data_IF_050529938576
#
_entry.id   IF_050529938576
#
_cell.length_a   1.000
_cell.length_b   1.000
_cell.length_c   1.000
_cell.angle_alpha   90.00
_cell.angle_beta   90.00
_cell.angle_gamma   90.00
#
_symmetry.space_group_name_H-M   'P 1'
#
loop_
_entity.id
_entity.type
_entity.pdbx_description
1 polymer ?
#
# COMPACT_ATOMS: atom_id res chain seq x y z
N UNK A 1 -8.72 -30.09 24.61
CA UNK A 1 -8.86 -30.02 23.04
C UNK A 1 -9.15 -28.32 22.80
N UNK A 2 -7.18 -27.74 22.15
CA UNK A 2 -7.56 -26.63 21.40
C UNK A 2 -7.97 -26.57 20.06
N UNK A 3 -9.04 -25.37 19.87
CA UNK A 3 -9.38 -25.42 18.55
C UNK A 3 -8.31 -25.10 17.45
N UNK A 4 -8.06 -25.72 16.44
CA UNK A 4 -6.84 -25.72 15.49
C UNK A 4 -7.34 -24.39 14.66
N UNK A 5 -6.32 -23.29 15.04
CA UNK A 5 -5.88 -21.99 15.09
C UNK A 5 -5.50 -22.45 13.31
N UNK A 6 -6.20 -21.68 12.24
CA UNK A 6 -5.50 -21.55 11.17
C UNK A 6 -4.31 -21.07 11.15
N UNK A 7 -3.16 -21.56 10.61
CA UNK A 7 -1.59 -21.17 10.70
C UNK A 7 -1.34 -20.07 9.22
N UNK A 8 -2.15 -19.48 10.08
CA UNK A 8 -2.27 -17.68 8.90
C UNK A 8 -0.85 -16.84 9.10
N UNK A 9 0.04 -16.77 10.01
CA UNK A 9 1.12 -16.24 10.06
C UNK A 9 1.97 -16.38 9.12
N UNK A 10 2.34 -17.40 8.83
CA UNK A 10 3.50 -17.92 7.99
C UNK A 10 3.49 -17.78 6.82
N UNK A 11 1.84 -17.73 6.08
CA UNK A 11 1.31 -18.22 4.83
C UNK A 11 1.45 -16.14 4.33
N UNK A 12 1.30 -15.11 5.30
CA UNK A 12 1.32 -13.78 5.24
C UNK A 12 2.56 -13.32 5.42
N UNK A 13 3.44 -14.18 6.40
CA UNK A 13 5.04 -13.47 5.93
C UNK A 13 5.27 -14.09 4.99
N UNK A 14 5.57 -15.04 4.11
CA UNK A 14 5.67 -15.39 2.84
C UNK A 14 5.01 -14.64 1.60
N UNK A 15 4.19 -13.99 1.61
CA UNK A 15 3.62 -13.05 0.88
C UNK A 15 3.99 -11.79 1.01
N UNK A 16 3.98 -11.25 1.86
CA UNK A 16 5.01 -10.38 2.07
C UNK A 16 6.34 -10.13 1.81
N UNK A 17 7.37 -11.14 2.06
CA UNK A 17 8.46 -11.48 1.38
C UNK A 17 8.30 -11.44 0.56
N UNK A 18 7.21 -12.24 -1.02
CA UNK A 18 7.74 -12.25 -1.98
C UNK A 18 7.16 -11.30 -2.56
N UNK A 19 6.31 -10.95 -2.24
CA UNK A 19 6.00 -9.13 -2.75
C UNK A 19 7.05 -8.24 -2.44
N UNK A 20 7.72 -7.76 -1.45
CA UNK A 20 8.58 -7.30 -1.08
C UNK A 20 10.31 -7.35 -2.54
N UNK A 21 10.63 -8.42 -2.57
CA UNK A 21 11.76 -9.63 -3.71
C UNK A 21 11.10 -9.12 -4.41
N UNK A 22 10.01 -8.97 -5.24
CA UNK A 22 9.37 -8.21 -6.85
C UNK A 22 9.79 -7.03 -6.49
N UNK A 23 9.32 -5.85 -5.72
CA UNK A 23 9.66 -4.54 -5.45
C UNK A 23 11.02 -4.34 -5.59
N UNK A 24 12.10 -5.11 -4.80
CA UNK A 24 13.94 -4.55 -4.88
C UNK A 24 13.82 -5.10 -6.28
N UNK A 25 13.19 -5.91 -7.18
CA UNK A 25 13.53 -5.95 -8.41
C UNK A 25 13.70 -4.68 -9.12
N UNK A 26 12.27 -4.06 -9.37
CA UNK A 26 11.80 -3.32 -9.89
C UNK A 26 12.50 -1.59 -8.89
N UNK A 27 13.52 -1.86 -8.20
CA UNK A 27 14.03 -0.95 -7.84
C UNK A 27 12.89 0.22 -6.95
N UNK A 28 11.89 -0.42 -6.31
CA UNK A 28 11.14 0.66 -6.00
C UNK A 28 10.49 0.90 -4.61
N UNK A 29 11.93 0.85 -3.75
CA UNK A 29 11.89 0.61 -2.13
C UNK A 29 13.31 1.65 -1.92
N UNK A 30 14.49 1.75 -2.35
CA UNK A 30 15.61 2.25 -1.46
C UNK A 30 15.28 3.88 -2.43
N UNK A 31 15.37 4.80 -1.15
CA UNK A 31 14.92 6.22 -0.72
C UNK A 31 13.13 6.52 -1.17
N UNK A 32 12.97 5.48 -1.28
CA UNK A 32 11.34 5.71 -1.84
C UNK A 32 10.56 6.37 -0.97
N UNK A 33 9.39 7.26 -0.72
CA UNK A 33 8.40 7.71 -0.19
C UNK A 33 7.16 7.04 -0.49
N UNK A 34 6.84 6.54 0.87
CA UNK A 34 5.73 5.36 1.03
C UNK A 34 4.55 5.62 1.11
N UNK A 35 3.56 5.18 0.69
CA UNK A 35 1.84 5.45 1.10
C UNK A 35 1.19 4.41 1.42
N UNK A 36 1.09 3.69 2.60
CA UNK A 36 0.32 2.58 3.17
C UNK A 36 -1.24 3.06 3.11
N UNK A 37 -1.48 2.74 2.51
CA UNK A 37 -3.33 2.84 2.85
C UNK A 37 -3.99 1.82 3.43
N UNK A 38 -5.02 1.95 4.40
CA UNK A 38 -5.55 1.18 4.59
C UNK A 38 -4.47 0.16 5.97
N UNK A 39 -3.98 0.63 6.57
CA UNK A 39 -2.35 0.66 6.87
C UNK A 39 -2.46 -0.76 7.94
N UNK A 40 -3.72 -0.99 9.02
CA UNK A 40 -4.07 -1.76 9.80
C UNK A 40 -2.32 -1.53 10.54
N UNK A 41 -2.11 -3.05 11.36
CA UNK A 41 -0.85 -2.66 12.01
C UNK A 41 0.39 -2.17 11.53
N UNK A 42 0.38 -1.73 10.07
CA UNK A 42 1.81 -0.82 9.34
C UNK A 42 2.54 -1.87 8.46
N UNK A 43 2.06 -3.25 8.98
CA UNK A 43 3.19 -4.04 8.85
C UNK A 43 4.00 -4.26 6.89
N UNK A 44 2.92 -3.52 6.39
CA UNK A 44 3.78 -2.66 4.62
C UNK A 44 4.51 -2.04 4.49
N UNK A 45 3.98 -0.69 5.61
CA UNK A 45 4.95 0.30 5.74
C UNK A 45 6.41 -0.16 6.46
N UNK A 46 6.42 -0.37 7.37
CA UNK A 46 7.40 -1.20 8.43
C UNK A 46 8.27 -1.47 7.22
N UNK A 47 7.94 -2.86 6.72
CA UNK A 47 8.59 -3.57 6.15
C UNK A 47 9.21 -2.77 4.74
N UNK A 48 8.92 -1.43 4.25
CA UNK A 48 8.85 -0.70 3.27
C UNK A 48 10.30 0.44 3.97
N UNK A 49 10.07 0.96 5.19
CA UNK A 49 10.92 1.40 6.07
C UNK A 49 12.21 0.79 6.39
N UNK A 50 12.25 -0.98 6.53
CA UNK A 50 13.09 -1.47 6.78
C UNK A 50 14.14 -1.98 5.35
N UNK A 51 13.24 -1.79 4.49
CA UNK A 51 14.08 -1.99 3.42
C UNK A 51 15.00 -0.91 2.18
N UNK A 52 14.65 0.45 3.14
CA UNK A 52 15.54 1.32 2.76
C UNK A 52 15.02 2.41 1.91
N UNK A 53 13.18 2.22 2.45
CA UNK A 53 12.52 3.52 1.97
C UNK A 53 12.68 4.68 2.90
N UNK A 54 12.85 5.99 2.02
CA UNK A 54 12.86 7.26 2.87
C UNK A 54 11.99 7.66 4.04
N UNK A 55 10.32 7.15 3.96
CA UNK A 55 9.37 7.94 4.89
C UNK A 55 8.16 6.94 3.94
N UNK A 56 7.18 7.14 5.38
CA UNK A 56 6.06 6.00 5.11
C UNK A 56 4.68 7.08 5.84
N UNK A 57 4.00 7.46 5.30
CA UNK A 57 2.48 8.11 5.52
C UNK A 57 1.77 6.93 5.36
N UNK A 58 1.55 6.30 6.65
CA UNK A 58 0.10 5.34 6.80
C UNK A 58 -0.96 5.97 7.35
N UNK A 59 -1.69 5.80 6.54
CA UNK A 59 -3.07 6.12 6.61
C UNK A 59 -4.59 5.35 7.22
N UNK A 60 -4.82 5.45 7.93
CA UNK A 60 -5.91 4.30 8.88
C UNK A 60 -7.00 4.91 9.71
N UNK A 61 -8.10 4.47 9.53
CA UNK A 61 -9.02 5.16 10.71
C UNK A 61 -9.39 4.44 11.66
N UNK A 62 -9.24 3.58 11.66
CA UNK A 62 -9.11 2.95 12.94
C UNK A 62 -8.27 3.32 14.09
N UNK A 63 -8.60 3.69 15.13
CA UNK A 63 -7.95 4.13 16.54
C UNK A 63 -7.05 2.76 17.04
N UNK A 64 -7.37 1.47 17.08
CA UNK A 64 -6.83 0.13 17.10
C UNK A 64 -5.52 0.33 16.47
N UNK A 65 -6.11 0.18 15.12
CA UNK A 65 -4.88 0.35 14.24
C UNK A 65 -4.18 1.26 14.19
N UNK A 66 -4.08 2.35 14.48
CA UNK A 66 -3.36 3.82 14.77
C UNK A 66 -2.55 3.45 15.95
N UNK A 67 -2.81 2.73 16.76
CA UNK A 67 -2.34 2.49 18.35
C UNK A 67 -1.05 1.24 17.79
N UNK A 68 -1.94 0.34 16.83
CA UNK A 68 -0.30 -0.50 16.87
C UNK A 68 0.43 -0.13 15.57
N UNK A 69 0.07 0.67 15.07
CA UNK A 69 1.17 1.16 14.07
C UNK A 69 2.08 2.15 15.10
N UNK A 70 1.60 2.63 15.50
CA UNK A 70 2.38 3.63 16.67
C UNK A 70 3.50 2.73 17.97
N UNK A 71 2.81 2.12 18.25
CA UNK A 71 3.33 0.75 19.03
C UNK A 71 4.56 0.23 18.43
N UNK A 72 4.60 -0.56 16.92
CA UNK A 72 5.31 -1.22 15.89
C UNK A 72 6.20 0.04 15.96
N UNK A 73 6.11 1.06 15.36
CA UNK A 73 7.29 2.00 14.73
C UNK A 73 8.26 2.49 16.05
N UNK A 74 7.61 2.35 17.27
CA UNK A 74 8.54 2.84 18.35
C UNK A 74 9.15 1.48 18.65
N UNK A 75 9.11 0.37 18.35
CA UNK A 75 9.20 -1.20 18.54
C UNK A 75 10.79 -1.62 17.37
N UNK A 76 10.78 -0.84 16.06
CA UNK A 76 11.18 -0.85 15.32
C UNK A 76 12.29 0.16 14.95
N UNK A 77 11.92 1.21 15.32
CA UNK A 77 12.87 3.02 15.31
C UNK A 77 12.70 3.59 14.04
N UNK A 78 11.36 3.28 13.42
CA UNK A 78 11.05 3.88 12.22
C UNK A 78 10.28 5.42 12.78
N UNK A 79 10.29 6.23 14.08
CA UNK A 79 8.95 7.12 14.35
C UNK A 79 9.46 8.17 13.51
N UNK A 80 10.92 8.47 13.39
CA UNK A 80 11.43 9.91 12.67
C UNK A 80 11.05 9.54 10.92
N UNK A 81 10.72 8.54 10.61
CA UNK A 81 10.79 8.17 9.21
C UNK A 81 8.99 8.23 9.23
N UNK A 82 7.96 8.29 9.61
CA UNK A 82 6.60 7.54 9.71
C UNK A 82 6.14 9.18 10.34
N UNK A 83 4.64 8.68 9.40
CA UNK A 83 3.29 9.94 9.57
C UNK A 83 2.39 8.79 9.30
N UNK A 84 1.19 9.24 10.51
CA UNK A 84 0.31 8.32 10.70
C UNK A 84 -0.75 9.48 10.91
N UNK A 85 -1.48 9.02 10.14
CA UNK A 85 -2.92 9.72 9.58
C UNK A 85 -4.62 8.54 9.98
N UNK A 86 -5.10 9.75 10.61
CA UNK A 86 -6.24 9.47 11.49
C UNK A 86 -7.71 9.33 10.17
N UNK A 87 -7.83 9.06 9.28
CA UNK A 87 -8.75 9.37 8.28
C UNK A 87 -8.61 8.34 7.42
N UNK A 88 -9.86 7.78 6.78
CA UNK A 88 -10.73 6.79 5.96
C UNK A 88 -9.66 7.23 4.93
N UNK A 89 -9.17 6.11 4.33
CA UNK A 89 -8.21 6.64 3.14
C UNK A 89 -9.04 6.87 2.09
N UNK A 90 -9.94 6.51 1.73
CA UNK A 90 -10.84 7.53 0.42
C UNK A 90 -10.76 9.17 0.52
N UNK A 91 -11.40 8.81 1.96
CA UNK A 91 -11.44 10.72 2.54
C UNK A 91 -10.41 11.09 2.19
N UNK A 92 -8.69 10.40 2.53
CA UNK A 92 -7.54 11.18 2.86
C UNK A 92 -7.29 11.67 1.07
N UNK A 93 -7.54 10.54 -0.02
CA UNK A 93 -7.08 10.52 -1.22
C UNK A 93 -7.63 12.15 -1.52
N UNK A 94 -8.71 12.59 -1.35
CA UNK A 94 -9.55 13.35 -2.27
C UNK A 94 -8.98 14.43 -1.32
N UNK A 95 -9.19 14.83 -0.25
CA UNK A 95 -7.84 16.13 0.12
C UNK A 95 -6.73 15.91 0.08
N UNK A 96 -5.79 14.93 -0.55
CA UNK A 96 -4.53 15.12 -0.74
C UNK A 96 -4.54 15.31 -2.29
N UNK A 97 -5.74 15.18 -3.12
CA UNK A 97 -5.70 15.75 -4.36
C UNK A 97 -5.93 16.92 -4.38
N UNK A 98 -6.47 17.59 -3.35
CA UNK A 98 -6.50 19.11 -3.21
C UNK A 98 -5.56 19.71 -2.54
N UNK A 99 -4.73 19.28 -2.37
CA UNK A 99 -3.35 19.92 -1.47
C UNK A 99 -2.21 19.95 -2.27
N UNK A 100 -2.30 19.72 -3.80
CA UNK A 100 -1.14 19.96 -4.37
C UNK A 100 0.13 18.84 -4.25
N UNK A 101 -0.46 17.40 -3.48
CA UNK A 101 0.33 16.44 -3.19
C UNK A 101 0.43 15.58 -4.39
N UNK A 102 0.78 16.11 -5.65
CA UNK A 102 0.84 15.33 -7.22
C UNK A 102 2.27 14.76 -7.41
N UNK A 103 2.30 13.69 -7.51
CA UNK A 103 3.50 12.80 -7.85
C UNK A 103 4.38 12.82 -6.23
N UNK A 104 3.92 12.76 -5.14
CA UNK A 104 4.51 13.04 -3.52
C UNK A 104 4.79 10.98 -3.35
N UNK A 105 4.62 10.71 -3.75
CA UNK A 105 4.85 9.16 -3.61
C UNK A 105 5.75 8.22 -5.16
N UNK A 106 6.46 7.18 -4.28
CA UNK A 106 7.44 6.47 -5.23
C UNK A 106 6.67 5.23 -5.41
N UNK A 107 6.16 5.17 -3.91
CA UNK A 107 5.12 3.12 -3.82
C UNK A 107 4.29 3.90 -2.70
N UNK A 108 2.92 3.03 -3.56
CA UNK A 108 1.46 3.27 -2.77
C UNK A 108 1.26 1.26 -2.53
N UNK A 109 0.87 1.13 -1.34
CA UNK A 109 0.74 -0.17 -0.52
C UNK A 109 -1.06 -0.05 -0.65
N UNK A 110 -1.61 -0.61 -0.78
CA UNK A 110 -3.31 -0.88 -0.52
C UNK A 110 -3.37 -2.18 -0.71
N UNK A 111 -3.93 -1.95 0.63
CA UNK A 111 -4.93 -3.29 0.77
C UNK A 111 -6.03 -3.38 2.03
N UNK A 112 -7.12 -3.11 1.39
CA UNK A 112 -8.52 -2.60 1.67
C UNK A 112 -8.92 -3.91 2.32
N UNK A 113 -10.31 -3.86 3.15
CA UNK A 113 -10.91 -4.82 3.54
C UNK A 113 -11.14 -5.59 2.48
N UNK A 114 -11.47 -7.17 2.83
CA UNK A 114 -11.71 -7.95 2.29
C UNK A 114 -13.40 -7.82 0.58
N UNK A 115 -14.10 -7.50 1.54
CA UNK A 115 -15.26 -7.04 0.50
C UNK A 115 -15.23 -5.56 0.05
N UNK A 116 -13.87 -5.12 -0.63
CA UNK A 116 -14.01 -3.89 -1.18
C UNK A 116 -14.64 -4.17 -2.92
N UNK A 117 -15.32 -3.53 -3.14
CA UNK A 117 -16.49 -3.39 -4.34
C UNK A 117 -15.57 -2.54 -5.73
N UNK A 118 -16.09 -3.11 -6.81
CA UNK A 118 -15.02 -2.53 -7.79
C UNK A 118 -15.38 -0.73 -7.56
N UNK A 119 -16.30 -0.12 -7.59
CA UNK A 119 -16.55 1.17 -7.39
C UNK A 119 -15.24 1.69 -6.53
N UNK A 120 -15.47 1.16 -5.44
CA UNK A 120 -13.93 2.07 -4.08
C UNK A 120 -12.63 1.57 -4.96
N UNK A 121 -12.39 0.53 -5.62
CA UNK A 121 -11.14 0.00 -6.46
C UNK A 121 -10.89 1.13 -7.27
N UNK A 122 -12.01 1.71 -8.21
CA UNK A 122 -11.59 2.45 -9.25
C UNK A 122 -11.70 4.00 -8.84
N UNK A 123 -12.16 4.37 -7.53
CA UNK A 123 -12.04 5.66 -7.19
C UNK A 123 -10.75 5.81 -6.23
N UNK A 124 -10.09 4.62 -5.54
CA UNK A 124 -8.69 4.64 -5.01
C UNK A 124 -7.51 4.62 -6.35
N UNK A 125 -8.16 4.16 -7.07
CA UNK A 125 -6.52 3.87 -8.36
C UNK A 125 -6.47 5.62 -8.87
N UNK A 126 -8.48 6.09 -9.17
CA UNK A 126 -8.19 6.96 -9.61
C UNK A 126 -7.49 8.33 -9.24
N UNK A 127 -7.11 8.33 -8.09
CA UNK A 127 -6.74 8.85 -6.97
C UNK A 127 -4.90 8.71 -6.84
N UNK A 128 -4.86 7.43 -6.77
CA UNK A 128 -3.44 6.96 -6.81
C UNK A 128 -2.42 7.64 -7.77
N UNK A 129 -3.57 7.37 -9.07
CA UNK A 129 -2.48 7.26 -10.00
C UNK A 129 -1.69 8.73 -10.23
N UNK A 130 -2.92 9.74 -9.79
CA UNK A 130 -2.23 10.90 -9.67
C UNK A 130 -1.09 11.73 -8.95
N UNK A 131 -1.33 10.66 -7.48
CA UNK A 131 -0.10 10.89 -6.26
C UNK A 131 1.14 10.32 -7.16
N UNK A 132 0.97 9.01 -7.25
CA UNK A 132 2.42 8.25 -7.63
C UNK A 132 2.38 7.83 -8.99
N UNK A 133 2.45 8.94 -10.23
CA UNK A 133 2.43 9.03 -11.74
C UNK A 133 3.47 8.14 -12.20
N UNK A 134 4.70 7.98 -11.41
CA UNK A 134 6.08 7.88 -12.04
C UNK A 134 6.46 6.28 -10.86
N UNK A 135 5.65 6.21 -10.13
CA UNK A 135 5.53 5.34 -9.08
C UNK A 135 5.29 4.01 -9.27
N UNK A 136 5.65 3.16 -8.02
CA UNK A 136 4.89 1.75 -8.80
C UNK A 136 3.77 1.64 -7.10
N UNK A 137 2.71 0.89 -7.73
CA UNK A 137 1.70 0.46 -6.72
C UNK A 137 1.22 -0.60 -6.61
N UNK A 138 0.91 -1.17 -5.22
CA UNK A 138 0.98 -2.92 -4.55
C UNK A 138 -0.55 -2.69 -4.68
N UNK A 139 -1.41 -3.55 -4.62
CA UNK A 139 -3.04 -3.60 -4.36
C UNK A 139 -2.50 -5.39 -4.21
N UNK A 140 -2.92 -5.46 -2.77
CA UNK A 140 -3.80 -6.87 -2.37
C UNK A 140 -5.46 -7.03 -2.21
N UNK A 141 -5.52 -8.13 -3.26
CA UNK A 141 -7.30 -7.78 -3.38
C UNK A 141 -8.06 -9.45 -3.23
N UNK A 142 -9.14 -10.12 -3.37
CA UNK A 142 -10.04 -11.02 -2.98
C UNK A 142 -9.39 -11.99 -4.51
N UNK A 143 -9.67 -10.73 -5.57
CA UNK A 143 -10.07 -11.42 -6.75
C UNK A 143 -9.39 -10.34 -7.81
N UNK A 144 -9.37 -10.40 -8.79
CA UNK A 144 -8.94 -9.30 -9.94
C UNK A 144 -9.56 -8.15 -9.86
N UNK A 145 -9.14 -6.89 -9.77
CA UNK A 145 -9.80 -5.80 -10.23
C UNK A 145 -9.20 -5.03 -11.48
N UNK A 146 -10.48 -4.42 -11.67
CA UNK A 146 -10.73 -3.42 -12.99
C UNK A 146 -9.96 -2.72 -13.12
N UNK A 147 -8.95 -2.24 -13.44
CA UNK A 147 -7.94 -1.60 -14.06
C UNK A 147 -8.35 0.08 -14.70
N UNK A 148 -8.39 1.07 -14.39
CA UNK A 148 -8.68 1.91 -15.30
C UNK A 148 -7.80 2.57 -16.65
N UNK A 149 -8.01 2.91 -18.06
CA UNK A 149 -7.32 2.96 -18.70
C UNK A 149 -6.02 3.22 -18.78
N UNK A 150 -4.43 3.12 -19.42
CA UNK A 150 -3.28 3.33 -19.21
C UNK A 150 -2.80 2.69 -17.84
N UNK A 151 -3.42 2.03 -17.07
CA UNK A 151 -2.85 1.47 -16.00
C UNK A 151 -2.08 0.16 -16.35
N UNK A 152 -1.27 -0.57 -16.30
CA UNK A 152 -0.19 -1.92 -16.21
C UNK A 152 -0.27 -2.83 -15.44
N UNK A 153 -0.74 -4.21 -15.27
CA UNK A 153 -0.26 -4.68 -14.45
C UNK A 153 1.40 -5.70 -14.68
N UNK A 154 1.64 -5.05 -14.31
CA UNK A 154 3.17 -5.44 -14.12
C UNK A 154 3.32 -6.93 -13.87
N UNK A 155 3.22 -7.50 -12.84
CA UNK A 155 3.01 -8.71 -12.26
C UNK A 155 1.69 -8.71 -11.20
N UNK A 156 1.35 -10.32 -11.56
CA UNK A 156 -0.20 -10.65 -10.43
C UNK A 156 0.34 -12.13 -10.11
N UNK A 157 0.22 -12.41 -8.55
CA UNK A 157 0.44 -13.66 -8.33
C UNK A 157 -0.85 -13.51 -7.02
N UNK A 158 -0.87 -15.21 -6.73
CA UNK A 158 -2.36 -15.35 -6.30
C UNK A 158 -1.57 -16.49 -4.86
N UNK A 159 -1.50 -15.62 -4.35
CA UNK A 159 -1.16 -16.92 -2.39
C UNK A 159 -2.38 -17.08 -1.85
N UNK A 160 -3.22 -18.31 -1.77
CA UNK A 160 -4.17 -18.88 -1.26
C UNK A 160 -5.51 -17.70 -1.60
N UNK A 161 -5.98 -16.82 -0.67
CA UNK A 161 -7.23 -16.14 -0.95
C UNK A 161 -6.78 -15.14 -1.63
N UNK A 162 -5.36 -14.41 -1.42
CA UNK A 162 -4.90 -13.33 -1.50
C UNK A 162 -4.26 -13.35 -3.03
N UNK A 163 -4.88 -12.27 -3.99
CA UNK A 163 -4.13 -11.77 -5.00
C UNK A 163 -3.42 -10.42 -4.79
N UNK A 164 -2.06 -10.73 -4.84
CA UNK A 164 -1.27 -9.67 -5.09
C UNK A 164 -0.31 -8.62 -6.81
N UNK A 165 -1.13 -7.89 -6.71
CA UNK A 165 -1.19 -6.94 -7.74
C UNK A 165 0.26 -5.96 -7.94
N UNK A 166 1.44 -6.07 -8.44
CA UNK A 166 2.09 -4.68 -8.43
C UNK A 166 1.52 -4.08 -10.07
N UNK A 167 1.36 -2.94 -10.16
CA UNK A 167 1.04 -2.14 -10.94
C UNK A 167 1.82 -0.41 -11.37
N UNK A 168 1.28 -0.40 -12.29
CA UNK A 168 2.22 1.10 -12.71
C UNK A 168 1.11 1.96 -13.57
N UNK A 169 0.82 3.11 -13.02
CA UNK A 169 -0.11 4.26 -13.08
C UNK A 169 0.38 4.47 -14.48
N UNK A 170 -0.67 5.19 -14.87
CA UNK A 170 -0.45 5.48 -16.67
C UNK A 170 0.47 6.65 -16.46
N UNK A 171 1.41 6.93 -17.97
CA UNK A 171 2.56 7.52 -17.78
C UNK A 171 1.84 9.25 -17.26
N UNK A 172 2.28 10.12 -16.85
CA UNK A 172 2.24 11.70 -16.65
C UNK A 172 1.91 12.41 -17.53
N UNK A 173 0.84 12.77 -18.38
CA UNK A 173 0.76 13.66 -19.57
C UNK A 173 1.89 14.42 -19.38
N UNK A 174 2.67 14.25 -20.45
CA UNK A 174 3.71 15.24 -20.32
C UNK A 174 3.09 16.77 -20.69
N UNK A 175 3.82 17.32 -19.27
CA UNK A 175 3.67 19.01 -19.11
C UNK A 175 4.18 19.67 -20.65
N UNK A 176 2.89 20.80 -21.44
CA UNK A 176 3.52 20.92 -22.18
C UNK A 176 4.48 21.91 -22.28
#
# INVERSE_FOLDING_TARGET
MAPEGVDTRPTLDRVREAMFNSLVSLDAIDDARVLDLYAGSGALGIEALSRGAASCVFVDHSREARRAISANLEATGFLDRATVVAQDALGWLRDAGSASLVDSFDLVLIDPPYAAEDELWSEVLAHVGRLAADGVVVAESARAIALPPGWDARKQKRYGGTLVSVLLPPDSPESP
#
